data_IF_947048033787
#
_entry.id   IF_947048033787
#
_cell.length_a   1.000
_cell.length_b   1.000
_cell.length_c   1.000
_cell.angle_alpha   90.00
_cell.angle_beta   90.00
_cell.angle_gamma   90.00
#
_symmetry.space_group_name_H-M   'P 1'
#
loop_
_entity.id
_entity.type
_entity.pdbx_description
1 polymer ?
#
# COMPACT_ATOMS: atom_id res chain seq x y z
N UNK A 1 -4.94 -21.15 8.13
CA UNK A 1 -5.65 -20.64 7.09
C UNK A 1 -5.98 -18.83 7.47
N UNK A 2 -5.59 -18.04 6.88
CA UNK A 2 -6.02 -16.97 6.96
C UNK A 2 -7.24 -16.23 6.54
N UNK A 3 -8.64 -16.22 7.25
CA UNK A 3 -9.28 -15.64 6.47
C UNK A 3 -9.19 -14.01 5.74
N UNK A 4 -10.08 -13.86 4.86
CA UNK A 4 -9.97 -12.64 4.11
C UNK A 4 -9.98 -11.57 5.10
N UNK A 5 -11.10 -11.65 6.54
CA UNK A 5 -11.52 -10.64 7.47
C UNK A 5 -10.19 -10.34 7.95
N UNK A 6 -9.58 -11.48 8.97
CA UNK A 6 -8.17 -11.82 9.28
C UNK A 6 -6.84 -10.55 8.39
N UNK A 7 -7.05 -11.20 7.29
CA UNK A 7 -6.29 -10.63 6.28
C UNK A 7 -5.81 -9.37 6.35
N UNK A 8 -7.54 -8.86 5.89
CA UNK A 8 -7.92 -6.94 6.04
C UNK A 8 -7.63 -6.60 7.30
N UNK A 9 -7.93 -7.10 8.56
CA UNK A 9 -7.45 -6.46 9.97
C UNK A 9 -5.70 -6.41 9.87
N UNK A 10 -4.82 -7.32 9.28
CA UNK A 10 -4.07 -7.78 9.58
C UNK A 10 -3.22 -6.09 8.72
N UNK A 11 -3.29 -6.65 7.45
CA UNK A 11 -3.01 -5.34 6.62
C UNK A 11 -3.69 -3.95 7.02
N UNK A 12 -4.53 -3.72 7.79
CA UNK A 12 -4.96 -2.46 7.83
C UNK A 12 -3.89 -1.59 8.88
N UNK A 13 -3.74 -2.50 10.27
CA UNK A 13 -2.88 -2.50 11.29
C UNK A 13 -1.22 -1.78 10.45
N UNK A 14 -1.02 -2.83 10.04
CA UNK A 14 0.47 -2.90 9.50
C UNK A 14 0.68 -1.36 8.19
N UNK A 15 -0.79 -1.06 7.75
CA UNK A 15 -0.52 0.12 7.04
C UNK A 15 -0.43 1.37 8.19
N UNK A 16 -0.80 1.85 8.85
CA UNK A 16 -0.88 2.63 9.97
C UNK A 16 0.50 2.88 10.97
N UNK A 17 1.50 1.38 10.68
CA UNK A 17 2.18 1.22 11.78
C UNK A 17 3.62 1.01 10.95
N UNK A 18 3.95 1.91 9.50
CA UNK A 18 5.19 2.33 8.54
C UNK A 18 6.20 2.34 9.17
N UNK A 19 5.97 3.49 10.04
CA UNK A 19 7.38 4.08 11.08
C UNK A 19 7.71 5.47 10.58
N UNK A 20 7.07 5.64 9.37
CA UNK A 20 6.82 7.28 8.81
C UNK A 20 5.41 7.76 8.87
N UNK A 21 5.49 9.16 9.29
CA UNK A 21 4.40 9.83 9.27
C UNK A 21 3.58 9.19 7.72
N UNK A 22 4.54 10.33 7.12
CA UNK A 22 4.26 10.47 5.90
C UNK A 22 3.67 8.82 4.90
N UNK A 23 4.48 7.69 5.54
CA UNK A 23 3.93 6.44 4.74
C UNK A 23 2.96 5.78 5.93
N UNK A 24 2.74 5.95 7.29
CA UNK A 24 1.66 5.73 7.42
C UNK A 24 0.20 6.74 6.69
N UNK A 25 0.81 7.78 6.15
CA UNK A 25 -0.37 8.78 5.91
C UNK A 25 -0.87 7.87 4.23
N UNK A 26 -0.21 7.64 3.42
CA UNK A 26 -0.09 6.87 2.04
C UNK A 26 -0.73 5.77 2.38
N UNK A 27 -0.27 4.88 2.96
CA UNK A 27 -1.13 3.75 3.15
C UNK A 27 -2.05 3.19 4.13
N UNK A 28 -2.29 4.12 5.38
CA UNK A 28 -3.42 4.30 6.31
C UNK A 28 -4.91 4.96 5.75
N UNK A 29 -4.29 5.97 4.88
CA UNK A 29 -5.80 6.52 3.62
C UNK A 29 -6.19 5.76 3.09
N UNK A 30 -5.25 4.53 2.58
CA UNK A 30 -5.97 4.09 1.26
C UNK A 30 -6.82 2.81 1.70
N UNK A 31 -6.14 2.13 2.69
CA UNK A 31 -6.62 1.13 3.55
C UNK A 31 -7.52 1.85 3.72
N UNK A 32 -8.22 2.44 4.47
CA UNK A 32 -9.14 3.20 5.28
C UNK A 32 -10.27 3.09 4.17
N UNK A 33 -9.85 3.61 2.81
CA UNK A 33 -10.79 4.20 1.59
C UNK A 33 -11.01 3.00 0.73
N UNK A 34 -10.37 2.11 0.48
CA UNK A 34 -10.19 1.06 -0.43
C UNK A 34 -9.88 -0.33 -0.56
N UNK A 35 -9.85 -0.47 1.30
CA UNK A 35 -8.85 -2.04 0.74
C UNK A 35 -9.78 -3.18 0.82
N UNK A 36 -11.71 -3.08 1.49
CA UNK A 36 -12.82 -3.71 1.28
C UNK A 36 -12.90 -3.87 -0.21
N UNK A 37 -12.69 -3.18 -1.22
CA UNK A 37 -12.51 -3.50 -2.68
C UNK A 37 -11.97 -4.14 -3.11
N UNK A 38 -10.99 -4.28 -2.96
CA UNK A 38 -9.57 -4.86 -3.33
C UNK A 38 -10.39 -6.50 -3.44
N UNK A 39 -9.89 -7.47 -4.73
CA UNK A 39 -9.68 -8.29 -4.88
C UNK A 39 -8.92 -9.27 -4.10
N UNK A 40 -8.61 -10.29 -4.50
CA UNK A 40 -7.59 -11.42 -3.88
C UNK A 40 -6.21 -11.05 -4.67
N UNK A 41 -6.13 -10.90 -5.82
CA UNK A 41 -5.01 -10.26 -6.74
C UNK A 41 -4.44 -8.96 -5.99
N UNK A 42 -5.76 -8.07 -6.32
CA UNK A 42 -4.94 -6.75 -5.97
C UNK A 42 -4.50 -7.13 -4.33
N UNK A 43 -5.36 -7.10 -3.17
CA UNK A 43 -4.49 -7.67 -1.91
C UNK A 43 -3.20 -8.71 -1.89
N UNK A 44 -2.90 -9.41 -3.06
CA UNK A 44 -1.70 -9.92 -3.31
C UNK A 44 -0.52 -8.84 -3.38
N UNK A 45 -1.23 -8.00 -3.91
CA UNK A 45 -0.13 -6.80 -5.07
C UNK A 45 0.34 -5.90 -3.55
N UNK A 46 -0.66 -5.46 -3.04
CA UNK A 46 -0.82 -4.75 -1.89
C UNK A 46 0.69 -5.03 -0.64
N UNK A 47 0.18 -6.30 -0.46
CA UNK A 47 0.67 -6.93 0.29
C UNK A 47 2.42 -7.21 0.24
N UNK A 48 2.58 -7.04 -1.04
CA UNK A 48 4.21 -7.39 -1.38
C UNK A 48 4.78 -6.13 -1.66
N UNK A 49 4.11 -5.34 -2.08
CA UNK A 49 4.55 -3.43 -2.07
C UNK A 49 4.60 -3.13 -0.44
N UNK A 50 3.94 -3.53 0.29
CA UNK A 50 3.98 -3.52 2.07
C UNK A 50 5.06 -3.96 2.41
N UNK A 51 5.70 -5.38 1.71
CA UNK A 51 6.76 -5.25 2.41
C UNK A 51 8.27 -4.66 2.03
N UNK A 52 8.23 -4.07 1.39
CA UNK A 52 9.12 -3.28 0.75
C UNK A 52 9.34 -2.42 2.05
N UNK A 53 11.00 -1.73 1.85
CA UNK A 53 11.37 -0.55 2.93
C UNK A 53 10.81 0.61 2.77
N UNK A 54 10.63 1.20 3.27
CA UNK A 54 9.86 2.95 3.05
C UNK A 54 10.63 3.35 2.27
N UNK A 55 12.49 3.37 2.70
CA UNK A 55 12.86 4.16 2.16
C UNK A 55 13.11 3.62 0.57
N UNK A 56 12.56 2.73 -0.06
CA UNK A 56 12.47 2.17 -1.40
C UNK A 56 11.25 2.74 -1.89
N UNK A 57 10.51 2.61 -1.03
CA UNK A 57 8.85 3.04 -1.53
C UNK A 57 8.54 4.45 -1.64
N UNK A 58 8.76 5.04 -0.97
CA UNK A 58 8.26 6.88 -0.97
C UNK A 58 9.04 7.54 -2.43
N UNK A 59 10.17 6.98 -2.69
CA UNK A 59 10.61 7.38 -3.29
C UNK A 59 10.03 7.26 -5.00
N UNK A 60 9.47 6.13 -5.04
CA UNK A 60 8.60 5.56 -6.45
C UNK A 60 7.21 6.44 -6.15
N UNK A 61 6.70 6.43 -4.97
CA UNK A 61 5.72 7.53 -4.96
C UNK A 61 5.80 8.83 -5.04
N UNK A 62 7.26 9.99 -4.74
CA UNK A 62 7.28 11.11 -5.55
C UNK A 62 8.05 11.15 -6.85
N UNK A 63 8.14 9.84 -7.45
CA UNK A 63 8.54 10.05 -9.31
C UNK A 63 10.02 10.04 -8.90
N UNK A 64 10.76 10.32 -7.67
CA UNK A 64 12.35 10.49 -7.58
C UNK A 64 13.12 8.87 -8.04
N UNK A 65 12.74 7.41 -7.82
CA UNK A 65 12.68 6.43 -8.13
C UNK A 65 12.03 5.60 -9.38
N UNK A 66 12.61 4.93 -9.90
CA UNK A 66 11.77 4.21 -11.29
C UNK A 66 10.67 2.73 -10.00
N UNK A 67 9.54 3.06 -9.80
CA UNK A 67 9.14 1.85 -9.73
C UNK A 67 8.97 0.26 -10.39
N UNK A 68 9.46 -0.63 -9.79
CA UNK A 68 9.76 -1.77 -10.10
C UNK A 68 8.33 -2.46 -10.80
N UNK A 69 8.21 -3.13 -12.01
CA UNK A 69 6.98 -3.48 -12.61
C UNK A 69 6.02 -4.21 -12.08
N UNK A 70 6.63 -5.02 -10.57
CA UNK A 70 5.43 -5.90 -10.28
C UNK A 70 4.97 -4.99 -9.18
N UNK A 71 5.61 -3.85 -8.76
CA UNK A 71 4.60 -2.93 -7.71
C UNK A 71 3.77 -1.59 -8.86
N UNK A 72 4.08 -1.66 -9.45
CA UNK A 72 3.37 -0.42 -10.60
C UNK A 72 2.09 -0.15 -10.82
N UNK A 73 0.67 -1.75 -10.49
CA UNK A 73 -0.67 -1.56 -10.66
C UNK A 73 -0.46 -0.49 -9.24
N UNK A 74 -0.09 -1.42 -8.54
CA UNK A 74 -1.14 -1.32 -7.06
C UNK A 74 -0.67 0.37 -7.00
N UNK A 75 1.05 0.66 -7.26
CA UNK A 75 1.16 1.80 -6.72
C UNK A 75 0.54 2.96 -7.25
N UNK A 76 0.24 2.81 -9.04
CA UNK A 76 -0.98 3.95 -9.29
C UNK A 76 -2.03 3.87 -9.15
N UNK A 77 -2.85 2.64 -8.57
CA UNK A 77 -3.81 2.52 -7.71
C UNK A 77 -4.25 3.34 -6.56
N UNK A 78 -3.04 3.21 -5.75
CA UNK A 78 -2.98 4.23 -4.57
C UNK A 78 -2.54 5.63 -4.96
N UNK A 79 -2.14 6.27 -5.92
CA UNK A 79 -1.62 7.37 -5.95
C UNK A 79 -3.16 7.71 -6.56
N UNK A 80 -4.22 7.10 -7.63
CA UNK A 80 -5.43 7.95 -7.87
C UNK A 80 -5.86 8.02 -6.91
N UNK A 81 -5.56 7.14 -5.57
CA UNK A 81 -7.13 7.62 -4.64
C UNK A 81 -6.38 8.72 -3.36
N UNK A 82 -5.01 8.58 -3.53
CA UNK A 82 -4.74 9.15 -2.09
C UNK A 82 -3.66 10.21 -2.99
N UNK A 83 -4.28 11.50 -3.17
CA UNK A 83 -3.34 12.66 -3.61
C UNK A 83 -2.47 13.63 -2.89
N UNK A 84 -1.71 12.88 -2.35
CA UNK A 84 -0.63 13.99 -1.37
C UNK A 84 0.25 14.58 -2.11
N UNK A 85 0.74 14.25 -3.39
CA UNK A 85 1.91 14.53 -4.45
C UNK A 85 1.62 15.36 -5.84
#
# INVERSE_FOLDING_TARGET
METREHRLKRLKIRAWRRGTKEMDLIFGSFVNRKLEELDAAELDSLEALMAENDTDIYPWFTGQSKVPPAHREILQKIQGEIKLF
#
